data_IF_828101887729
#
_entry.id   IF_828101887729
#
_cell.length_a   1.000
_cell.length_b   1.000
_cell.length_c   1.000
_cell.angle_alpha   90.00
_cell.angle_beta   90.00
_cell.angle_gamma   90.00
#
_symmetry.space_group_name_H-M   'P 1'
#
loop_
_entity.id
_entity.type
_entity.pdbx_description
1 polymer ?
#
# COMPACT_ATOMS: atom_id res chain seq x y z
N UNK A 1 -18.34 -44.56 63.50
CA UNK A 1 -17.32 -44.24 62.07
C UNK A 1 -18.10 -43.09 61.67
N UNK A 2 -17.86 -41.62 61.60
CA UNK A 2 -18.25 -40.69 60.68
C UNK A 2 -17.57 -40.24 59.50
N UNK A 3 -17.13 -40.90 58.07
CA UNK A 3 -16.82 -40.28 57.55
C UNK A 3 -16.87 -38.33 57.16
N UNK A 4 -15.88 -38.12 56.83
CA UNK A 4 -16.18 -36.56 56.52
C UNK A 4 -15.56 -36.49 54.77
N UNK A 5 -16.30 -36.28 54.25
CA UNK A 5 -15.94 -35.75 52.62
C UNK A 5 -15.63 -34.29 53.09
N UNK A 6 -14.65 -33.92 52.34
CA UNK A 6 -13.83 -32.80 51.75
C UNK A 6 -13.99 -32.73 50.40
N UNK A 7 -15.25 -31.76 50.16
CA UNK A 7 -15.06 -31.44 48.71
C UNK A 7 -14.12 -30.03 48.61
N UNK A 8 -13.14 -30.45 47.62
CA UNK A 8 -12.20 -29.40 46.92
C UNK A 8 -12.88 -28.58 46.22
N UNK A 9 -13.01 -27.23 45.93
CA UNK A 9 -13.57 -26.55 45.12
C UNK A 9 -12.79 -26.00 44.41
N UNK A 10 -12.24 -26.38 43.55
CA UNK A 10 -11.02 -25.85 42.32
C UNK A 10 -11.97 -24.62 41.63
N UNK A 11 -11.17 -23.53 42.21
CA UNK A 11 -11.28 -22.44 41.66
C UNK A 11 -10.66 -22.06 40.05
N UNK A 12 -11.31 -22.74 39.10
CA UNK A 12 -10.86 -22.14 38.30
C UNK A 12 -10.17 -20.35 37.73
N UNK A 13 -9.01 -20.00 38.02
CA UNK A 13 -9.09 -18.50 37.60
C UNK A 13 -8.66 -18.48 35.96
N UNK A 14 -10.16 -18.01 35.41
CA UNK A 14 -9.82 -17.56 34.38
C UNK A 14 -8.94 -16.43 34.05
N UNK A 15 -7.91 -16.52 33.33
CA UNK A 15 -6.65 -15.92 32.75
C UNK A 15 -7.21 -15.24 31.49
N UNK A 16 -7.64 -13.86 31.84
CA UNK A 16 -8.27 -12.85 30.43
C UNK A 16 -6.63 -12.60 29.88
N UNK A 17 -6.41 -13.15 28.69
CA UNK A 17 -6.07 -12.55 28.12
C UNK A 17 -6.05 -10.90 27.32
N UNK A 18 -4.94 -10.33 28.52
CA UNK A 18 -4.86 -8.62 28.16
C UNK A 18 -4.63 -8.91 26.69
N UNK A 19 -5.86 -7.82 26.04
CA UNK A 19 -5.99 -7.52 24.51
C UNK A 19 -4.67 -6.93 24.62
N UNK A 20 -3.35 -7.01 23.25
CA UNK A 20 -2.25 -6.43 23.45
C UNK A 20 -2.22 -5.11 22.84
N UNK A 21 -1.63 -4.02 23.57
CA UNK A 21 -2.19 -2.60 23.82
C UNK A 21 -0.85 -2.14 22.48
N UNK A 22 -1.28 -1.86 21.29
CA UNK A 22 -0.55 -1.26 20.31
C UNK A 22 -0.43 0.14 20.23
N UNK A 23 0.88 0.91 19.69
CA UNK A 23 0.92 2.20 19.71
C UNK A 23 0.30 3.17 19.34
N UNK A 24 0.03 4.42 20.31
CA UNK A 24 -0.73 5.55 19.13
C UNK A 24 -0.28 6.75 18.40
N UNK A 25 -0.81 6.85 17.32
CA UNK A 25 -0.58 7.64 16.24
C UNK A 25 -0.97 8.93 17.12
N UNK A 26 0.36 9.58 17.12
CA UNK A 26 -0.34 11.67 18.22
C UNK A 26 0.50 12.37 17.12
N UNK A 27 -0.23 13.28 17.17
CA UNK A 27 0.98 14.43 16.30
C UNK A 27 1.82 14.50 17.14
N UNK A 28 2.43 15.40 16.54
CA UNK A 28 3.89 16.26 16.90
C UNK A 28 5.28 14.96 17.02
N UNK A 29 5.11 13.72 16.24
CA UNK A 29 5.87 12.95 15.92
C UNK A 29 6.85 13.57 14.47
N UNK A 30 8.17 13.61 14.84
CA UNK A 30 9.20 14.03 13.30
C UNK A 30 9.59 13.01 12.40
N UNK A 31 9.09 12.40 11.43
CA UNK A 31 9.56 11.30 10.69
C UNK A 31 10.54 11.73 10.40
N UNK A 32 11.92 10.87 10.42
CA UNK A 32 13.07 10.80 9.90
C UNK A 32 13.47 9.73 9.48
N UNK A 33 13.97 9.45 7.56
CA UNK A 33 14.31 8.61 6.95
C UNK A 33 15.01 7.66 7.98
N UNK A 34 16.09 8.36 9.03
CA UNK A 34 17.28 7.47 9.59
C UNK A 34 16.80 7.16 10.43
N UNK A 35 15.59 7.06 10.85
CA UNK A 35 15.21 6.29 12.19
C UNK A 35 13.93 5.57 11.86
N UNK A 36 13.50 6.12 10.40
CA UNK A 36 11.52 5.56 9.96
C UNK A 36 11.38 4.87 8.72
N UNK A 37 12.74 4.60 8.82
CA UNK A 37 12.74 3.71 7.37
C UNK A 37 12.18 2.34 7.42
N UNK A 38 12.48 1.89 8.72
CA UNK A 38 11.88 0.23 9.61
C UNK A 38 10.94 -0.16 9.70
N UNK A 39 11.16 -1.23 10.12
CA UNK A 39 9.43 -1.60 10.39
C UNK A 39 9.26 -0.87 12.42
N UNK A 40 8.03 -0.74 12.12
CA UNK A 40 7.62 0.30 13.54
C UNK A 40 6.83 -1.24 14.27
N UNK A 41 7.17 -2.29 15.24
CA UNK A 41 6.64 -3.47 15.99
C UNK A 41 5.77 -2.87 17.03
N UNK A 42 5.90 -1.81 17.53
CA UNK A 42 4.77 -1.48 18.33
C UNK A 42 3.16 -0.95 17.66
N UNK A 43 3.17 -1.00 16.66
CA UNK A 43 1.79 -0.21 15.21
C UNK A 43 1.38 -1.82 15.07
N UNK A 44 0.08 -1.66 14.90
CA UNK A 44 -0.71 -3.11 14.14
C UNK A 44 -0.67 -3.21 13.00
N UNK A 45 -0.08 -2.24 12.17
CA UNK A 45 -0.08 -2.66 10.79
C UNK A 45 0.76 -1.07 9.74
N UNK A 46 1.40 -1.94 9.38
CA UNK A 46 2.73 -1.21 9.09
C UNK A 46 2.63 -1.80 7.10
N UNK A 47 3.13 -0.76 6.18
CA UNK A 47 2.90 -1.20 4.28
C UNK A 47 4.50 -0.31 4.04
N UNK A 48 5.03 -0.65 2.93
CA UNK A 48 6.43 -0.55 2.07
C UNK A 48 4.99 -0.32 1.23
N UNK A 49 4.74 0.40 -0.19
CA UNK A 49 3.93 0.18 -1.40
C UNK A 49 4.45 0.93 -2.64
N UNK A 50 5.39 0.69 -3.17
CA UNK A 50 6.00 0.68 -4.38
C UNK A 50 5.39 0.66 -5.62
N UNK A 51 4.80 1.61 -6.23
CA UNK A 51 4.19 1.19 -7.50
C UNK A 51 4.76 2.67 -8.77
N UNK A 52 4.67 2.61 -9.76
CA UNK A 52 5.39 3.15 -10.84
C UNK A 52 5.30 2.71 -12.37
N UNK A 53 5.69 3.56 -13.21
CA UNK A 53 5.54 3.18 -14.65
C UNK A 53 6.94 2.73 -15.10
N UNK A 54 7.19 1.90 -16.15
CA UNK A 54 7.89 1.12 -16.76
C UNK A 54 7.89 1.66 -18.08
N UNK A 55 9.27 2.15 -19.08
CA UNK A 55 9.04 1.70 -20.10
C UNK A 55 10.07 1.00 -20.76
N UNK A 56 9.53 0.00 -21.99
CA UNK A 56 10.67 -0.89 -22.17
C UNK A 56 11.42 -0.73 -23.07
N UNK A 57 12.62 -0.84 -24.40
CA UNK A 57 13.70 -0.32 -24.89
C UNK A 57 12.74 0.10 -26.24
N UNK A 58 11.31 -0.23 -26.76
CA UNK A 58 10.58 -0.25 -27.97
C UNK A 58 9.67 0.81 -26.95
N UNK A 59 9.48 1.02 -26.02
CA UNK A 59 8.64 2.09 -25.26
C UNK A 59 7.24 2.05 -25.31
N UNK A 60 7.03 0.86 -25.21
CA UNK A 60 5.91 -0.28 -24.37
C UNK A 60 5.78 0.15 -23.01
N UNK A 61 4.97 0.91 -22.75
CA UNK A 61 4.54 0.79 -20.95
C UNK A 61 4.27 0.05 -20.33
N UNK A 62 4.64 -0.06 -19.52
CA UNK A 62 4.30 -0.98 -18.49
C UNK A 62 3.60 -0.42 -16.85
N UNK A 63 2.76 -0.80 -16.43
CA UNK A 63 2.78 -0.44 -14.53
C UNK A 63 3.15 -1.78 -13.50
N UNK A 64 3.76 -1.32 -12.79
CA UNK A 64 3.64 -2.44 -11.59
C UNK A 64 3.18 -1.62 -10.25
N UNK A 65 3.36 -2.36 -9.14
CA UNK A 65 2.65 -2.37 -7.89
C UNK A 65 3.68 -3.56 -7.32
N UNK A 66 4.29 -3.12 -5.56
CA UNK A 66 4.66 -4.10 -4.85
C UNK A 66 4.65 -3.50 -3.78
N UNK A 67 3.57 -4.33 -2.84
CA UNK A 67 3.46 -4.00 -1.56
C UNK A 67 4.06 -4.82 -0.60
N UNK A 68 4.41 -4.04 0.85
CA UNK A 68 4.57 -5.59 1.70
C UNK A 68 3.94 -4.62 2.75
N UNK A 69 2.96 -5.40 3.76
CA UNK A 69 2.29 -5.66 4.97
C UNK A 69 3.11 -5.79 5.81
N UNK A 70 3.52 -5.49 7.07
CA UNK A 70 3.02 -6.17 8.41
C UNK A 70 1.87 -5.87 9.21
N UNK A 71 1.51 -6.91 9.79
CA UNK A 71 0.70 -6.81 10.50
C UNK A 71 0.87 -7.70 11.84
N UNK A 72 1.00 -7.27 12.78
CA UNK A 72 0.54 -7.66 14.29
C UNK A 72 -0.72 -8.45 14.78
N UNK A 73 -0.50 -9.22 14.98
CA UNK A 73 -1.86 -10.10 15.13
C UNK A 73 -2.31 -10.37 16.31
N UNK A 74 -1.94 -9.46 17.47
CA UNK A 74 -2.60 -9.71 18.97
C UNK A 74 -2.18 -10.93 19.49
N UNK A 75 -1.15 -11.56 19.34
CA UNK A 75 -1.04 -13.28 19.96
C UNK A 75 -0.26 -12.47 21.31
N UNK A 76 0.31 -13.21 21.61
CA UNK A 76 1.21 -12.63 23.41
C UNK A 76 2.02 -12.74 22.79
N UNK A 77 3.10 -11.37 22.72
CA UNK A 77 4.58 -11.41 22.97
C UNK A 77 5.27 -12.11 23.63
N UNK A 78 4.68 -12.49 24.98
CA UNK A 78 5.52 -12.93 25.79
C UNK A 78 5.30 -14.51 25.29
N UNK A 79 4.70 -15.23 24.57
CA UNK A 79 5.10 -16.65 24.28
C UNK A 79 6.54 -17.04 23.93
N UNK A 80 6.27 -18.17 24.33
CA UNK A 80 8.15 -18.70 24.07
C UNK A 80 8.07 -19.19 22.68
N UNK A 81 7.24 -19.71 21.98
CA UNK A 81 7.01 -20.27 21.10
C UNK A 81 7.86 -19.93 19.64
N UNK A 82 8.89 -20.04 19.57
CA UNK A 82 9.31 -19.82 17.82
C UNK A 82 8.42 -19.53 16.82
N UNK A 83 6.87 -20.30 16.95
CA UNK A 83 5.72 -20.76 16.22
C UNK A 83 5.15 -19.74 16.48
N UNK A 84 5.11 -19.11 17.59
CA UNK A 84 4.13 -17.99 18.03
C UNK A 84 3.68 -16.90 16.84
N UNK A 85 2.72 -16.88 16.44
CA UNK A 85 2.67 -15.65 14.98
C UNK A 85 2.30 -14.58 15.53
N UNK A 86 3.46 -13.95 16.13
CA UNK A 86 3.25 -12.33 16.79
C UNK A 86 3.05 -11.25 15.81
N UNK A 87 3.84 -11.72 14.47
CA UNK A 87 3.91 -11.00 13.23
C UNK A 87 3.48 -11.77 11.73
N UNK A 88 2.63 -11.17 11.06
CA UNK A 88 2.53 -11.32 9.66
C UNK A 88 3.03 -10.53 8.78
N UNK A 89 3.71 -11.21 7.82
CA UNK A 89 4.15 -10.51 6.41
C UNK A 89 3.68 -11.17 5.48
N UNK A 90 2.94 -10.06 4.89
CA UNK A 90 1.85 -10.20 3.48
C UNK A 90 2.70 -9.80 2.59
N UNK A 91 2.87 -10.25 1.18
CA UNK A 91 2.89 -9.18 -0.02
C UNK A 91 2.34 -9.65 -1.38
N UNK A 92 2.32 -8.58 -2.05
CA UNK A 92 1.64 -8.30 -3.22
C UNK A 92 2.45 -7.67 -4.27
N UNK A 93 2.51 -8.32 -5.43
CA UNK A 93 2.73 -8.13 -6.47
C UNK A 93 2.30 -7.62 -8.17
N UNK A 94 2.06 -6.71 -8.67
CA UNK A 94 1.64 -6.96 -9.68
C UNK A 94 2.26 -6.14 -11.45
N UNK A 95 1.81 -6.80 -12.46
CA UNK A 95 2.05 -6.13 -13.36
C UNK A 95 0.68 -5.56 -14.08
N UNK A 96 1.24 -4.42 -14.88
CA UNK A 96 -0.42 -4.09 -15.76
C UNK A 96 0.90 -4.55 -17.23
N UNK A 97 0.35 -4.94 -17.86
CA UNK A 97 1.27 -5.04 -19.61
C UNK A 97 -0.01 -4.70 -20.00
N UNK A 98 -0.38 -4.20 -21.28
CA UNK A 98 -1.29 -3.68 -21.95
C UNK A 98 -1.98 -4.96 -23.03
N UNK A 99 -0.17 -5.36 -23.13
CA UNK A 99 -0.55 -6.81 -24.14
C UNK A 99 -1.27 -8.00 -23.21
N UNK A 100 -1.13 -8.00 -22.51
CA UNK A 100 -2.09 -9.23 -22.12
C UNK A 100 -3.51 -8.84 -21.89
N UNK A 101 -3.60 -7.63 -21.15
CA UNK A 101 -5.52 -6.87 -21.24
C UNK A 101 -5.27 -7.58 -19.80
N UNK A 102 -5.06 -7.87 -18.81
CA UNK A 102 -5.60 -7.71 -17.39
C UNK A 102 -4.14 -8.07 -16.70
N UNK A 103 -4.29 -7.83 -15.75
CA UNK A 103 -3.81 -7.60 -14.13
C UNK A 103 -2.89 -9.18 -14.04
N UNK A 104 -1.41 -9.10 -14.16
CA UNK A 104 -0.75 -10.20 -13.75
C UNK A 104 -0.55 -9.92 -12.52
N UNK A 105 -1.20 -10.89 -11.50
CA UNK A 105 -0.14 -10.46 -10.40
C UNK A 105 -0.16 -11.74 -9.47
N UNK A 106 0.27 -11.73 -8.36
CA UNK A 106 0.59 -13.00 -7.31
C UNK A 106 0.51 -12.51 -5.76
N UNK A 107 0.67 -12.97 -4.70
CA UNK A 107 0.45 -13.02 -3.58
C UNK A 107 1.07 -13.64 -2.86
N UNK A 108 1.20 -13.33 -1.52
CA UNK A 108 2.19 -14.32 -0.20
C UNK A 108 2.04 -13.84 1.03
N UNK A 109 1.81 -14.68 1.63
CA UNK A 109 1.78 -14.69 3.57
C UNK A 109 2.56 -15.65 4.41
N UNK A 110 3.17 -15.04 5.29
CA UNK A 110 3.60 -15.74 5.84
C UNK A 110 3.85 -14.92 7.23
N UNK A 111 3.73 -15.43 8.47
CA UNK A 111 4.47 -15.35 10.22
C UNK A 111 5.97 -15.20 10.22
N UNK A 112 5.91 -14.20 10.66
CA UNK A 112 7.58 -13.72 10.59
C UNK A 112 8.45 -14.81 11.49
N UNK A 113 9.43 -14.95 11.33
CA UNK A 113 10.29 -15.88 11.41
C UNK A 113 11.40 -16.81 10.52
N UNK A 114 12.46 -16.91 11.36
CA UNK A 114 13.16 -18.41 10.48
C UNK A 114 14.20 -17.71 9.21
N UNK A 115 14.32 -16.44 9.63
CA UNK A 115 14.76 -15.85 8.01
C UNK A 115 14.10 -16.22 7.20
N UNK A 116 12.68 -16.38 7.50
CA UNK A 116 11.65 -16.41 5.64
C UNK A 116 11.12 -15.30 5.22
N UNK A 117 10.42 -15.31 6.42
CA UNK A 117 9.64 -13.72 6.45
C UNK A 117 10.23 -13.05 7.86
N UNK A 118 10.31 -11.37 7.04
CA UNK A 118 10.67 -10.61 8.14
C UNK A 118 10.65 -9.19 8.11
N UNK A 119 10.55 -8.12 8.16
CA UNK A 119 10.46 -6.18 8.62
C UNK A 119 11.30 -6.35 9.77
N UNK A 120 12.89 -5.59 8.86
CA UNK A 120 13.67 -5.10 10.14
C UNK A 120 13.48 -3.56 10.87
N UNK A 121 13.33 -3.32 11.88
CA UNK A 121 13.60 -2.39 12.45
C UNK A 121 14.23 -0.52 12.21
N UNK A 122 15.46 -0.97 11.70
CA UNK A 122 16.18 -0.44 11.62
C UNK A 122 16.18 0.26 10.24
N UNK A 123 16.11 -0.23 9.58
CA UNK A 123 16.05 0.19 8.20
C UNK A 123 14.81 -0.64 7.40
N UNK A 124 14.37 -0.16 5.97
CA UNK A 124 13.86 -1.06 5.05
C UNK A 124 14.25 -2.12 4.45
N UNK A 125 14.44 -2.99 5.63
CA UNK A 125 14.61 -4.50 4.53
C UNK A 125 13.21 -5.37 5.11
N UNK A 126 12.72 -5.97 3.99
CA UNK A 126 11.22 -6.94 4.12
C UNK A 126 11.71 -7.85 3.39
N UNK A 127 11.03 -8.71 3.73
CA UNK A 127 11.33 -10.11 2.86
C UNK A 127 10.33 -10.88 3.68
N UNK A 128 10.15 -11.76 2.25
CA UNK A 128 8.88 -12.91 2.10
C UNK A 128 9.42 -13.59 1.54
N UNK A 129 10.26 -14.92 1.51
CA UNK A 129 10.09 -15.78 1.01
C UNK A 129 11.74 -15.62 -0.16
N UNK A 130 11.54 -15.14 -1.25
CA UNK A 130 12.36 -14.71 -2.27
C UNK A 130 12.40 -13.31 -2.72
N UNK A 131 10.94 -12.46 -2.23
CA UNK A 131 10.27 -11.40 -2.33
C UNK A 131 10.92 -10.79 -1.47
N UNK A 132 11.47 -9.66 -1.92
CA UNK A 132 12.52 -8.33 -1.03
C UNK A 132 11.91 -7.09 -1.53
N UNK A 133 12.26 -5.92 -0.67
CA UNK A 133 12.37 -5.13 -0.76
C UNK A 133 13.60 -4.28 0.13
N UNK A 134 14.60 -4.03 0.05
CA UNK A 134 15.85 -3.34 1.01
C UNK A 134 16.30 -2.42 0.64
N UNK A 135 16.51 -1.49 1.65
CA UNK A 135 17.43 0.27 1.26
C UNK A 135 18.89 0.02 1.67
N UNK A 136 19.44 0.09 0.42
CA UNK A 136 20.71 0.10 0.46
C UNK A 136 21.33 1.68 1.71
N UNK A 137 22.41 1.99 2.20
CA UNK A 137 23.36 2.46 2.63
C UNK A 137 23.32 4.23 1.96
N UNK A 138 23.48 4.05 0.54
CA UNK A 138 23.59 5.45 -0.61
C UNK A 138 21.70 5.74 -0.73
N UNK A 139 20.95 5.03 0.06
CA UNK A 139 19.56 5.50 -0.24
C UNK A 139 18.51 4.92 -1.09
N UNK A 140 18.91 4.21 -2.25
CA UNK A 140 18.18 3.53 -2.96
C UNK A 140 17.57 2.18 -2.65
N UNK A 141 16.40 1.41 -3.62
CA UNK A 141 15.67 0.62 -2.82
C UNK A 141 16.12 -0.27 -3.84
N UNK A 142 16.58 -1.49 -3.41
CA UNK A 142 16.74 -2.80 -4.64
C UNK A 142 14.94 -3.78 -4.08
N UNK A 143 14.86 -4.02 -4.73
CA UNK A 143 13.13 -4.64 -5.10
C UNK A 143 13.59 -5.93 -5.96
N UNK A 144 13.45 -7.27 -5.42
CA UNK A 144 13.44 -8.88 -5.95
C UNK A 144 11.71 -9.00 -5.60
N UNK A 145 11.28 -9.66 -6.85
CA UNK A 145 10.22 -9.96 -6.79
C UNK A 145 10.33 -11.73 -8.05
N UNK A 146 10.05 -12.58 -7.35
CA UNK A 146 9.70 -13.90 -8.31
C UNK A 146 8.77 -14.30 -7.99
N UNK A 147 7.21 -13.49 -8.90
CA UNK A 147 5.99 -14.30 -8.96
C UNK A 147 5.43 -15.30 -10.24
N UNK A 148 4.98 -15.83 -9.77
CA UNK A 148 4.90 -17.59 -10.94
C UNK A 148 4.71 -16.87 -12.11
N UNK A 149 3.85 -15.95 -12.95
CA UNK A 149 3.52 -15.37 -14.01
C UNK A 149 4.38 -14.53 -14.59
N UNK A 150 5.41 -13.33 -13.63
CA UNK A 150 6.42 -12.70 -13.68
C UNK A 150 7.55 -12.67 -12.84
N UNK A 151 8.52 -11.86 -13.11
CA UNK A 151 9.79 -11.26 -12.15
C UNK A 151 9.40 -9.41 -12.58
N UNK A 152 10.07 -9.20 -11.10
CA UNK A 152 10.39 -7.58 -11.21
C UNK A 152 12.12 -7.67 -10.02
N UNK A 153 12.86 -7.43 -10.95
CA UNK A 153 14.79 -7.10 -10.02
C UNK A 153 14.42 -5.51 -10.90
N UNK A 154 14.17 -4.80 -9.73
CA UNK A 154 14.61 -3.10 -9.42
C UNK A 154 15.30 -2.38 -9.02
N UNK A 155 16.04 -1.85 -9.57
CA UNK A 155 16.64 -0.29 -8.60
C UNK A 155 15.69 0.88 -8.58
N UNK A 156 15.58 1.24 -7.50
CA UNK A 156 14.68 2.88 -7.21
C UNK A 156 15.42 3.36 -6.52
N UNK A 157 15.89 4.63 -6.90
CA UNK A 157 16.90 5.71 -6.75
C UNK A 157 16.14 6.92 -6.43
N UNK A 158 15.80 7.36 -5.32
CA UNK A 158 15.39 8.27 -4.61
C UNK A 158 16.16 10.22 -5.60
N UNK A 159 15.34 10.94 -6.14
CA UNK A 159 15.89 12.21 -7.09
C UNK A 159 15.10 12.97 -6.00
N UNK A 160 14.38 13.18 -5.05
CA UNK A 160 13.95 14.34 -4.23
C UNK A 160 13.68 13.68 -3.19
N UNK A 161 13.71 14.96 -2.63
CA UNK A 161 13.58 14.52 -0.70
C UNK A 161 11.57 14.01 -0.26
N UNK A 162 11.72 13.34 0.71
CA UNK A 162 10.49 12.31 1.16
C UNK A 162 9.48 13.88 1.03
N UNK A 163 8.02 13.26 1.12
CA UNK A 163 7.19 13.98 0.81
C UNK A 163 6.45 13.56 2.43
N UNK A 164 6.17 13.84 3.58
CA UNK A 164 5.55 14.24 4.53
C UNK A 164 4.21 14.30 4.63
N UNK A 165 3.47 13.43 4.60
CA UNK A 165 1.91 13.65 4.45
C UNK A 165 0.99 13.87 5.34
N UNK A 166 0.32 14.71 5.34
CA UNK A 166 -0.75 15.34 6.31
C UNK A 166 0.14 16.79 7.13
N UNK A 167 -0.08 16.53 8.45
CA UNK A 167 0.87 17.89 9.25
C UNK A 167 2.17 16.92 9.49
N UNK A 168 3.17 17.30 8.75
CA UNK A 168 4.43 16.58 9.13
C UNK A 168 4.73 15.18 9.62
N UNK A 169 3.68 14.56 8.62
CA UNK A 169 3.55 12.97 8.52
C UNK A 169 2.53 12.31 9.16
N UNK A 170 2.10 13.04 10.34
CA UNK A 170 0.57 12.70 11.02
C UNK A 170 -0.48 13.34 10.09
N UNK A 171 -0.44 11.73 9.35
CA UNK A 171 -1.63 11.59 8.18
C UNK A 171 -2.76 11.26 9.01
N UNK A 172 -4.34 11.99 9.44
CA UNK A 172 -5.27 11.51 9.62
C UNK A 172 -6.24 10.86 8.41
N UNK A 173 -6.97 9.87 8.48
CA UNK A 173 -7.74 9.00 8.00
C UNK A 173 -9.12 9.28 8.25
N UNK A 174 -9.61 9.88 9.53
CA UNK A 174 -11.09 10.37 9.55
C UNK A 174 -11.32 11.27 10.75
N UNK A 175 -12.60 11.61 11.24
CA UNK A 175 -12.79 12.66 12.27
C UNK A 175 -12.57 12.56 13.23
N UNK A 176 -11.92 11.26 14.32
CA UNK A 176 -11.55 11.55 15.21
C UNK A 176 -9.85 11.76 14.87
N UNK A 177 -9.53 12.15 16.35
CA UNK A 177 -7.96 11.87 16.42
C UNK A 177 -6.91 10.74 16.21
N UNK A 178 -7.21 9.90 16.58
CA UNK A 178 -6.62 8.45 16.61
C UNK A 178 -6.55 7.61 15.22
N UNK A 179 -7.62 7.84 14.82
CA UNK A 179 -8.07 7.71 13.20
C UNK A 179 -6.42 8.10 12.04
N UNK A 180 -5.79 7.79 12.39
CA UNK A 180 -4.53 8.66 11.90
C UNK A 180 -3.06 7.30 11.37
N UNK A 181 -2.37 7.50 10.68
CA UNK A 181 -1.31 6.84 10.54
C UNK A 181 0.37 7.95 10.50
N UNK A 182 1.30 8.03 10.84
CA UNK A 182 2.32 8.24 10.28
C UNK A 182 3.00 7.86 9.08
N UNK A 183 2.93 8.73 8.09
CA UNK A 183 3.22 8.49 6.49
C UNK A 183 4.10 9.33 6.25
N UNK A 184 4.84 8.99 4.97
CA UNK A 184 5.61 9.58 4.24
C UNK A 184 5.30 8.98 2.77
N UNK A 185 5.92 9.80 1.75
CA UNK A 185 6.16 8.97 0.49
C UNK A 185 7.23 9.40 -0.30
N UNK A 186 7.69 8.95 -1.51
CA UNK A 186 8.82 8.90 -1.79
C UNK A 186 8.68 9.10 -3.38
N UNK A 187 8.18 10.05 -4.06
CA UNK A 187 7.93 10.54 -5.18
C UNK A 187 9.08 10.23 -6.17
N UNK A 188 8.65 10.48 -7.51
CA UNK A 188 10.05 10.45 -8.27
C UNK A 188 11.11 9.68 -8.23
N UNK A 189 11.26 8.48 -7.68
CA UNK A 189 12.04 7.61 -7.85
C UNK A 189 12.22 7.12 -9.61
N UNK A 190 13.50 7.01 -9.78
CA UNK A 190 14.25 6.98 -10.91
C UNK A 190 14.36 5.30 -10.61
N UNK A 191 13.37 4.80 -11.90
CA UNK A 191 14.05 3.14 -11.79
C UNK A 191 14.89 2.45 -13.11
N UNK A 192 15.52 1.68 -12.77
CA UNK A 192 16.00 1.05 -13.73
C UNK A 192 16.56 -0.86 -13.12
N UNK A 193 16.26 -1.81 -13.98
CA UNK A 193 15.86 -3.09 -14.01
C UNK A 193 15.64 -4.11 -14.99
N UNK A 194 15.06 -5.35 -14.50
CA UNK A 194 14.62 -6.21 -15.46
C UNK A 194 12.98 -6.64 -15.13
N UNK A 195 12.69 -6.62 -16.01
CA UNK A 195 11.29 -7.37 -16.05
C UNK A 195 10.94 -8.66 -16.72
N UNK A 196 10.48 -9.93 -16.29
CA UNK A 196 10.44 -10.83 -16.98
C UNK A 196 8.87 -10.76 -17.00
N UNK A 197 8.25 -10.97 -18.38
CA UNK A 197 7.07 -11.08 -18.34
C UNK A 197 6.35 -12.08 -18.45
N UNK A 198 4.69 -12.53 -17.92
CA UNK A 198 4.28 -13.89 -18.90
C UNK A 198 4.25 -13.84 -20.37
N UNK A 199 4.47 -15.65 -20.41
CA UNK A 199 4.20 -16.48 -21.58
C UNK A 199 2.99 -16.67 -22.09
N UNK A 200 2.94 -16.15 -23.27
CA UNK A 200 1.88 -16.77 -24.00
C UNK A 200 1.16 -18.22 -23.93
N UNK A 201 2.15 -19.25 -23.53
CA UNK A 201 2.09 -20.61 -22.96
C UNK A 201 1.70 -20.79 -21.63
N UNK A 202 1.83 -20.15 -20.51
CA UNK A 202 1.31 -19.49 -19.17
C UNK A 202 2.88 -19.90 -18.64
N UNK A 203 3.21 -19.46 -17.52
CA UNK A 203 4.54 -19.25 -16.72
C UNK A 203 5.45 -18.07 -17.14
N UNK A 204 6.49 -17.73 -16.58
CA UNK A 204 7.17 -17.04 -17.34
C UNK A 204 7.82 -17.07 -18.87
N UNK A 205 8.13 -15.46 -19.50
CA UNK A 205 8.96 -15.64 -20.47
C UNK A 205 10.24 -15.65 -19.84
N UNK A 206 11.67 -17.01 -20.82
CA UNK A 206 12.17 -16.83 -21.02
C UNK A 206 13.64 -15.90 -20.57
N UNK A 207 13.09 -14.67 -21.46
CA UNK A 207 14.11 -13.51 -21.73
C UNK A 207 14.09 -12.52 -20.80
N UNK A 208 14.17 -12.06 -20.22
CA UNK A 208 14.29 -10.26 -19.09
C UNK A 208 14.12 -9.62 -20.05
N UNK A 209 13.60 -8.39 -20.39
CA UNK A 209 13.54 -7.04 -20.33
C UNK A 209 14.07 -5.95 -19.81
N UNK A 210 15.10 -5.21 -20.18
CA UNK A 210 15.55 -3.98 -19.57
C UNK A 210 14.30 -2.98 -19.61
N UNK A 211 14.54 -2.64 -17.89
CA UNK A 211 13.69 -1.26 -18.01
C UNK A 211 13.80 -0.38 -17.52
N UNK A 212 13.51 1.00 -17.81
CA UNK A 212 13.79 2.15 -16.69
C UNK A 212 12.24 2.62 -16.45
N UNK A 213 12.35 3.63 -15.97
CA UNK A 213 11.17 4.22 -15.56
C UNK A 213 11.01 5.33 -14.36
N UNK A 214 9.82 5.56 -13.94
CA UNK A 214 9.54 6.60 -12.43
C UNK A 214 8.80 5.86 -11.40
N UNK A 215 9.11 5.54 -10.33
CA UNK A 215 8.02 4.69 -8.98
C UNK A 215 7.63 6.16 -7.94
N UNK A 216 6.70 5.77 -7.32
CA UNK A 216 6.00 6.46 -6.05
C UNK A 216 6.37 5.35 -5.07
N UNK A 217 7.01 5.79 -3.65
CA UNK A 217 6.80 4.64 -2.60
C UNK A 217 5.92 5.52 -1.56
N UNK A 218 5.33 4.76 -0.62
CA UNK A 218 4.59 5.22 0.64
C UNK A 218 4.95 3.97 1.23
N UNK A 219 5.44 4.91 3.10
CA UNK A 219 5.38 3.86 4.14
C UNK A 219 4.99 4.45 4.90
N UNK A 220 3.80 3.94 5.22
CA UNK A 220 2.59 3.87 6.52
C UNK A 220 2.28 3.46 7.51
N UNK A 221 2.46 3.92 8.64
CA UNK A 221 2.43 2.55 9.68
C UNK A 221 1.22 3.44 10.66
N UNK A 222 0.48 2.55 11.05
CA UNK A 222 -0.97 2.79 12.25
C UNK A 222 -1.47 1.47 13.05
N UNK A 223 -2.27 1.75 14.19
CA UNK A 223 -3.42 1.08 14.59
C UNK A 223 -4.49 1.07 15.11
N UNK A 224 -4.97 2.50 14.65
CA UNK A 224 -6.39 2.64 14.49
C UNK A 224 -6.11 3.69 12.95
N UNK A 225 -6.24 2.53 11.97
CA UNK A 225 -6.89 3.32 10.52
C UNK A 225 -8.07 3.86 9.88
N UNK A 226 -8.72 3.19 10.30
CA UNK A 226 -10.14 3.42 9.79
C UNK A 226 -11.35 3.50 10.53
N UNK A 227 -12.10 4.17 10.45
CA UNK A 227 -13.66 4.33 10.73
C UNK A 227 -14.61 3.03 10.56
N UNK A 228 -15.32 2.25 11.42
CA UNK A 228 -15.59 1.25 11.65
C UNK A 228 -17.16 1.25 10.84
N UNK A 229 -17.38 2.44 9.97
CA UNK A 229 -18.46 2.70 8.95
C UNK A 229 -17.60 2.67 7.91
N UNK A 230 -15.86 2.96 7.41
CA UNK A 230 -15.68 3.68 6.17
C UNK A 230 -15.78 2.11 5.43
N UNK A 231 -16.27 2.02 4.14
CA UNK A 231 -16.14 1.01 3.02
C UNK A 231 -14.65 0.56 2.63
N UNK A 232 -13.77 2.03 2.16
CA UNK A 232 -12.65 1.56 1.56
C UNK A 232 -11.96 3.20 1.11
N UNK A 233 -11.10 2.92 0.57
CA UNK A 233 -10.39 4.14 -0.08
C UNK A 233 -10.15 4.32 -1.27
N UNK A 234 -9.94 5.80 -2.18
CA UNK A 234 -9.76 5.32 -3.62
C UNK A 234 -7.79 6.89 -2.91
N UNK A 235 -6.75 6.65 -3.92
CA UNK A 235 -5.90 6.87 -3.49
C UNK A 235 -5.19 7.07 -4.70
N UNK A 236 -4.78 7.92 -5.37
CA UNK A 236 -3.81 8.28 -6.13
C UNK A 236 -2.13 8.98 -5.42
N UNK A 237 -1.31 8.20 -6.11
CA UNK A 237 0.46 9.01 -5.99
C UNK A 237 0.74 9.33 -7.57
N UNK A 238 1.03 10.36 -7.88
CA UNK A 238 1.42 10.47 -9.21
C UNK A 238 2.72 11.72 -9.55
N UNK A 239 3.29 11.39 -10.31
CA UNK A 239 4.58 12.32 -10.83
C UNK A 239 4.50 13.08 -12.00
N UNK A 240 4.41 14.03 -11.85
CA UNK A 240 3.95 14.93 -12.73
C UNK A 240 5.20 15.46 -13.60
N UNK A 241 5.52 15.71 -15.16
CA UNK A 241 6.31 16.24 -15.84
C UNK A 241 7.05 17.33 -15.52
N UNK A 242 6.49 18.04 -14.85
CA UNK A 242 7.36 19.20 -14.31
C UNK A 242 8.24 19.22 -13.19
N UNK A 243 7.86 17.95 -12.61
CA UNK A 243 8.90 17.75 -11.47
C UNK A 243 8.20 17.56 -10.56
N UNK A 244 6.59 18.34 -10.34
CA UNK A 244 5.60 18.33 -9.37
C UNK A 244 4.72 16.55 -9.30
N UNK A 245 4.91 16.61 -7.83
CA UNK A 245 3.96 15.47 -6.82
C UNK A 245 3.09 15.47 -6.29
N UNK A 246 2.27 15.17 -6.87
CA UNK A 246 0.57 15.06 -6.06
C UNK A 246 0.60 13.70 -5.43
N UNK A 247 -0.29 13.80 -4.35
CA UNK A 247 -0.98 12.30 -3.84
C UNK A 247 -2.50 12.96 -3.24
N UNK A 248 -3.26 12.33 -3.18
CA UNK A 248 -4.34 12.61 -2.60
C UNK A 248 -5.25 11.20 -2.26
N UNK A 249 -6.04 11.37 -1.60
CA UNK A 249 -7.31 10.43 -1.14
C UNK A 249 -8.49 10.62 -0.27
N UNK A 250 -9.34 9.70 -0.51
CA UNK A 250 -10.58 9.64 0.23
C UNK A 250 -10.69 8.43 0.96
N UNK A 251 -10.99 8.57 2.16
CA UNK A 251 -12.10 7.20 2.75
C UNK A 251 -13.36 7.52 2.42
N UNK A 252 -13.93 6.54 1.95
CA UNK A 252 -15.81 6.28 1.92
C UNK A 252 -16.32 5.90 2.60
N UNK A 253 -17.47 6.24 3.24
CA UNK A 253 -18.50 5.63 4.31
C UNK A 253 -19.27 4.87 3.38
N UNK A 254 -20.12 4.18 4.34
CA UNK A 254 -21.15 3.57 3.75
C UNK A 254 -22.53 4.08 2.47
N UNK A 255 -22.22 5.10 2.58
CA UNK A 255 -23.14 5.88 2.18
C UNK A 255 -22.74 6.44 0.40
N UNK A 256 -21.00 6.02 0.36
CA UNK A 256 -20.70 6.08 -0.41
C UNK A 256 -19.99 7.84 -0.78
N UNK A 257 -20.20 8.18 0.16
CA UNK A 257 -19.59 9.98 0.40
C UNK A 257 -18.59 9.72 1.26
N UNK A 258 -17.55 11.14 0.97
CA UNK A 258 -16.15 10.90 1.50
C UNK A 258 -16.69 11.50 3.15
N UNK A 259 -15.66 10.49 3.80
CA UNK A 259 -16.13 10.49 5.24
C UNK A 259 -14.43 11.47 5.42
N UNK A 260 -13.65 11.43 5.20
CA UNK A 260 -12.32 12.04 5.65
C UNK A 260 -11.50 11.98 3.94
N UNK A 261 -11.10 12.98 3.74
CA UNK A 261 -10.46 13.39 2.53
C UNK A 261 -9.21 14.05 2.28
N UNK A 262 -7.71 14.14 2.01
CA UNK A 262 -6.74 15.08 2.03
C UNK A 262 -5.89 14.75 0.56
N UNK A 263 -5.34 16.11 0.13
CA UNK A 263 -4.33 15.52 -0.70
C UNK A 263 -3.03 16.57 -0.13
N UNK A 264 -2.02 16.75 -1.21
CA UNK A 264 -0.54 17.29 -1.10
C UNK A 264 0.02 17.47 -2.19
N UNK A 265 -0.04 18.47 -2.81
CA UNK A 265 0.88 18.65 -3.83
C UNK A 265 2.26 19.48 -3.83
N UNK A 266 3.41 19.07 -3.72
CA UNK A 266 4.91 19.77 -4.10
C UNK A 266 5.09 19.60 -5.17
N UNK A 267 4.91 21.08 -5.50
CA UNK A 267 5.79 21.96 -6.67
C UNK A 267 6.87 21.91 -7.05
N UNK A 268 7.49 21.75 -8.43
CA UNK A 268 8.80 21.94 -8.79
C UNK A 268 9.73 22.53 -7.76
N UNK A 269 9.75 23.52 -7.18
CA UNK A 269 10.24 23.75 -6.51
C UNK A 269 10.81 23.92 -4.72
N UNK A 270 10.07 22.52 -4.49
CA UNK A 270 9.74 21.80 -3.33
C UNK A 270 8.68 22.28 -2.02
N UNK A 271 7.97 23.34 -2.45
CA UNK A 271 6.40 24.00 -1.71
C UNK A 271 5.31 22.71 -1.41
N UNK A 272 4.82 22.38 -0.18
CA UNK A 272 4.15 21.61 -0.21
C UNK A 272 2.67 22.66 -0.51
N UNK A 273 1.47 22.36 -1.08
CA UNK A 273 0.46 22.75 -0.73
C UNK A 273 -0.66 21.48 0.06
N UNK A 274 -1.39 22.22 0.58
CA UNK A 274 -2.32 20.64 1.23
C UNK A 274 -3.48 21.23 1.32
N UNK A 275 -4.45 20.48 1.10
CA UNK A 275 -5.90 20.42 0.53
C UNK A 275 -6.63 19.57 1.71
N UNK A 276 -7.53 20.41 2.56
CA UNK A 276 -8.74 19.37 3.58
C UNK A 276 -9.62 19.12 2.43
N UNK A 277 -10.49 18.27 3.41
CA UNK A 277 -11.83 17.31 3.01
C UNK A 277 -12.83 17.67 1.65
N UNK A 278 -13.12 19.22 2.41
CA UNK A 278 -13.72 20.31 1.38
C UNK A 278 -13.10 20.59 -0.11
N UNK A 279 -11.98 20.47 0.03
CA UNK A 279 -11.15 20.86 -1.52
C UNK A 279 -10.73 19.39 -2.14
N UNK A 280 -10.87 18.51 -1.52
CA UNK A 280 -10.90 17.33 -2.55
C UNK A 280 -11.71 17.01 -2.77
N UNK A 281 -11.63 16.24 -3.83
CA UNK A 281 -13.30 15.02 -4.79
C UNK A 281 -12.55 14.51 -5.84
N UNK A 282 -13.35 13.20 -5.50
CA UNK A 282 -12.93 12.10 -7.14
C UNK A 282 -14.43 11.92 -7.64
N UNK A 283 -14.35 12.18 -8.74
CA UNK A 283 -15.68 11.87 -9.45
C UNK A 283 -15.47 11.04 -10.56
N UNK A 284 -16.01 10.24 -10.62
CA UNK A 284 -15.67 9.22 -11.66
C UNK A 284 -16.27 9.45 -12.91
N UNK A 285 -15.77 8.62 -14.09
CA UNK A 285 -16.12 9.63 -15.41
C UNK A 285 -16.73 8.56 -16.38
N UNK A 286 -15.41 7.03 -16.04
CA UNK A 286 -15.91 5.88 -16.56
C UNK A 286 -15.55 4.86 -16.00
N UNK A 287 -16.82 4.06 -15.96
CA UNK A 287 -16.50 2.71 -14.96
C UNK A 287 -16.53 1.36 -15.81
N UNK A 288 -15.38 0.80 -15.77
CA UNK A 288 -15.50 -0.95 -15.63
C UNK A 288 -16.10 -1.89 -15.13
N UNK A 289 -16.56 -2.98 -15.77
CA UNK A 289 -16.73 -3.84 -14.72
C UNK A 289 -16.28 -4.94 -15.04
N UNK A 290 -15.97 -5.78 -13.84
CA UNK A 290 -15.03 -6.71 -13.78
C UNK A 290 -15.52 -7.94 -14.42
N UNK A 291 -15.22 -8.83 -15.07
CA UNK A 291 -15.63 -10.25 -15.58
C UNK A 291 -15.31 -11.36 -14.46
N UNK A 292 -14.42 -10.93 -13.78
CA UNK A 292 -14.22 -12.19 -12.76
C UNK A 292 -15.30 -11.51 -11.37
N UNK A 293 -15.36 -10.51 -10.56
CA UNK A 293 -15.99 -10.31 -9.58
C UNK A 293 -17.40 -9.84 -9.57
N UNK A 294 -17.73 -9.43 -10.91
CA UNK A 294 -18.69 -8.57 -11.55
C UNK A 294 -19.05 -6.82 -10.69
N UNK A 295 -17.96 -6.56 -10.02
CA UNK A 295 -17.24 -5.44 -9.28
C UNK A 295 -17.40 -4.59 -10.17
N UNK A 296 -18.51 -3.07 -9.85
CA UNK A 296 -17.88 -2.06 -11.11
C UNK A 296 -16.99 -1.28 -10.30
N UNK A 297 -16.13 -0.92 -10.98
CA UNK A 297 -14.62 0.11 -10.30
C UNK A 297 -14.68 1.23 -11.55
N UNK A 298 -14.51 2.66 -10.96
CA UNK A 298 -14.76 3.90 -11.18
C UNK A 298 -13.10 4.21 -12.30
N UNK A 299 -12.55 3.22 -13.22
CA UNK A 299 -11.16 3.25 -13.70
C UNK A 299 -10.79 4.34 -14.09
N UNK A 300 -11.75 5.46 -14.21
CA UNK A 300 -11.45 6.89 -15.36
C UNK A 300 -12.01 7.58 -14.27
N UNK A 301 -11.35 8.59 -13.94
CA UNK A 301 -12.08 9.59 -12.82
C UNK A 301 -11.47 11.44 -12.94
N UNK A 302 -11.96 12.59 -12.99
CA UNK A 302 -11.30 13.43 -11.95
C UNK A 302 -11.23 13.82 -11.07
N UNK A 303 -9.98 14.51 -10.49
CA UNK A 303 -9.52 14.35 -9.01
C UNK A 303 -9.10 15.96 -8.69
N UNK A 304 -10.10 16.47 -8.04
CA UNK A 304 -10.23 18.36 -7.56
C UNK A 304 -9.41 18.27 -6.46
N UNK A 305 -8.65 19.07 -6.58
CA UNK A 305 -7.13 19.51 -5.67
C UNK A 305 -7.75 21.05 -5.58
N UNK A 306 -8.56 22.02 -4.53
CA UNK A 306 -8.62 23.56 -4.46
C UNK A 306 -9.17 23.29 -5.83
N UNK A 307 -8.37 24.40 -6.76
CA UNK A 307 -8.51 25.18 -7.78
C UNK A 307 -8.59 23.87 -8.94
N UNK A 308 -7.39 22.82 -8.55
CA UNK A 308 -7.34 22.19 -9.98
C UNK A 308 -7.87 21.30 -10.21
N UNK A 309 -8.11 20.68 -11.66
CA UNK A 309 -8.64 19.23 -11.78
C UNK A 309 -7.88 18.74 -12.51
N UNK A 310 -7.76 17.30 -12.54
CA UNK A 310 -6.85 16.21 -12.65
C UNK A 310 -7.69 15.10 -13.29
N UNK A 311 -7.51 14.61 -14.71
CA UNK A 311 -8.04 13.72 -15.34
C UNK A 311 -7.41 12.38 -15.00
N UNK A 312 -8.04 11.54 -14.82
CA UNK A 312 -7.12 10.09 -14.52
C UNK A 312 -7.68 9.38 -15.66
N UNK A 313 -7.35 8.39 -16.32
CA UNK A 313 -7.16 7.32 -17.72
C UNK A 313 -6.48 6.17 -17.57
N UNK A 314 -6.79 5.13 -17.05
CA UNK A 314 -6.31 4.08 -16.97
C UNK A 314 -5.65 3.45 -18.00
N UNK A 315 -4.07 2.95 -17.80
CA UNK A 315 -3.37 2.23 -19.02
C UNK A 315 -3.97 1.13 -19.42
N UNK A 316 -4.78 0.52 -18.83
CA UNK A 316 -5.78 -0.62 -19.25
C UNK A 316 -6.78 -0.55 -18.13
N UNK A 317 -8.01 -1.39 -18.72
CA UNK A 317 -9.29 -1.66 -17.95
C UNK A 317 -9.00 -2.25 -16.71
N UNK A 318 -8.91 -3.70 -17.20
CA UNK A 318 -8.53 -4.45 -16.01
C UNK A 318 -7.07 -4.82 -15.50
N UNK A 319 -6.86 -3.83 -14.28
CA UNK A 319 -5.82 -3.86 -13.17
C UNK A 319 -6.83 -4.51 -11.84
N UNK A 320 -7.98 -5.40 -11.79
CA UNK A 320 -8.20 -5.71 -10.76
C UNK A 320 -7.40 -6.73 -9.93
N UNK A 321 -7.03 -6.94 -8.64
CA UNK A 321 -6.12 -7.74 -7.72
C UNK A 321 -7.26 -8.37 -6.84
N UNK A 322 -6.76 -10.06 -7.03
CA UNK A 322 -7.59 -10.60 -6.01
C UNK A 322 -6.97 -11.15 -4.74
N UNK A 323 -6.62 -10.14 -4.07
CA UNK A 323 -5.46 -11.18 -2.52
C UNK A 323 -6.51 -11.66 -1.47
N UNK A 324 -7.52 -12.54 -2.12
CA UNK A 324 -8.23 -13.02 -1.06
C UNK A 324 -8.10 -14.27 -0.04
N UNK A 325 -6.55 -14.44 -0.84
CA UNK A 325 -5.93 -15.77 -0.17
C UNK A 325 -4.79 -14.81 0.97
N UNK A 326 -4.55 -13.70 0.85
CA UNK A 326 -3.78 -13.25 2.10
C UNK A 326 -4.02 -11.95 3.01
N UNK A 327 -4.98 -11.29 2.21
CA UNK A 327 -5.73 -10.11 2.81
C UNK A 327 -7.43 -10.22 3.00
N UNK A 328 -7.77 -11.28 2.22
CA UNK A 328 -9.15 -11.21 2.44
C UNK A 328 -9.91 -10.53 1.67
N UNK A 329 -9.11 -9.83 0.57
CA UNK A 329 -9.67 -8.21 -0.23
C UNK A 329 -9.47 -8.39 -1.77
N UNK A 330 -10.58 -7.71 -2.42
CA UNK A 330 -10.29 -7.97 -4.23
C UNK A 330 -10.61 -6.36 -4.07
N UNK A 331 -9.46 -5.43 -4.80
CA UNK A 331 -9.50 -4.20 -5.13
C UNK A 331 -8.94 -4.01 -6.54
N UNK A 332 -9.24 -2.88 -6.66
CA UNK A 332 -8.51 -2.32 -8.59
C UNK A 332 -7.35 -1.47 -8.06
N UNK A 333 -6.27 -1.71 -8.70
CA UNK A 333 -4.90 -1.01 -8.60
C UNK A 333 -4.36 -0.53 -9.75
N UNK A 334 -3.80 0.62 -10.38
CA UNK A 334 -3.54 0.10 -11.90
C UNK A 334 -2.92 1.86 -11.85
N UNK A 335 -1.85 1.88 -13.19
CA UNK A 335 -1.32 2.51 -13.99
C UNK A 335 -2.25 3.51 -14.47
N UNK A 336 -2.59 4.75 -14.30
CA UNK A 336 -2.80 5.57 -15.08
C UNK A 336 -2.20 6.79 -15.68
N UNK A 337 -2.73 7.41 -16.47
CA UNK A 337 -1.87 8.40 -16.93
C UNK A 337 -2.81 9.74 -16.42
N UNK A 338 -2.48 11.12 -16.13
CA UNK A 338 -2.92 12.26 -15.22
C UNK A 338 -2.54 13.26 -17.11
N UNK A 339 -3.94 14.09 -17.31
CA UNK A 339 -3.82 14.98 -17.74
C UNK A 339 -4.60 16.27 -17.20
N UNK A 340 -4.50 17.45 -17.31
CA UNK A 340 -4.69 18.75 -17.04
C UNK A 340 -5.43 19.63 -18.25
N UNK A 341 -6.42 20.12 -18.26
CA UNK A 341 -6.41 20.91 -19.29
C UNK A 341 -6.78 20.95 -20.81
N UNK A 342 -6.52 18.93 -21.18
CA UNK A 342 -6.51 18.76 -22.15
C UNK A 342 -5.05 18.63 -22.18
N UNK A 343 -4.29 18.43 -21.74
CA UNK A 343 -3.01 17.97 -21.97
C UNK A 343 -2.37 16.83 -20.91
N UNK A 344 -1.22 16.13 -21.36
CA UNK A 344 -1.05 14.84 -20.63
C UNK A 344 0.42 15.48 -19.89
N UNK A 345 -0.01 15.61 -18.45
CA UNK A 345 0.85 16.14 -17.28
C UNK A 345 1.58 15.18 -16.41
N UNK A 346 1.55 14.02 -16.87
CA UNK A 346 1.81 12.99 -15.61
C UNK A 346 1.08 11.36 -15.90
N UNK A 347 2.56 10.56 -15.22
CA UNK A 347 2.10 8.96 -14.79
C UNK A 347 1.38 9.23 -13.29
N UNK A 348 0.34 8.57 -12.72
CA UNK A 348 0.38 7.72 -11.69
C UNK A 348 0.11 6.64 -11.46
N UNK A 349 -0.70 5.89 -9.79
CA UNK A 349 -1.05 5.23 -9.64
C UNK A 349 -2.60 5.27 -9.04
N UNK A 350 -3.44 4.49 -8.93
CA UNK A 350 -4.79 5.21 -8.75
C UNK A 350 -5.59 3.66 -7.83
N UNK A 351 -5.30 3.73 -6.56
CA UNK A 351 -5.81 2.43 -6.01
C UNK A 351 -7.23 2.79 -5.38
N UNK A 352 -8.31 1.62 -5.66
CA UNK A 352 -9.94 1.63 -5.45
C UNK A 352 -10.35 0.73 -4.42
N UNK A 353 -9.85 0.31 -3.02
CA UNK A 353 -10.51 -0.31 -2.12
C UNK A 353 -11.62 -0.11 -1.84
N UNK A 354 -12.58 -1.53 -1.11
CA UNK A 354 -13.89 -1.45 -0.92
C UNK A 354 -14.92 -1.29 -1.82
N UNK A 355 -14.43 -1.46 -3.16
CA UNK A 355 -15.84 -1.84 -4.52
C UNK A 355 -16.27 -3.51 -4.15
N UNK A 356 -15.50 -4.40 -4.49
CA UNK A 356 -16.41 -5.36 -4.07
C UNK A 356 -16.23 -5.99 -2.79
N UNK A 357 -16.10 -6.01 -1.53
CA UNK A 357 -16.09 -5.78 0.28
C UNK A 357 -16.09 -4.85 0.79
N UNK A 358 -16.59 -4.65 1.89
CA UNK A 358 -15.93 -3.34 2.81
C UNK A 358 -14.45 -3.92 3.22
N UNK A 359 -13.31 -3.02 3.15
CA UNK A 359 -11.94 -3.78 3.44
C UNK A 359 -12.13 -3.14 5.01
N UNK A 360 -10.97 -4.63 5.70
CA UNK A 360 -11.17 -5.10 6.81
C UNK A 360 -9.63 -4.55 7.47
N UNK A 361 -9.22 -3.40 7.71
CA UNK A 361 -7.63 -3.37 8.40
C UNK A 361 -8.15 -2.86 9.32
N UNK A 362 -7.01 -3.86 10.31
CA UNK A 362 -7.37 -3.45 11.94
C UNK A 362 -8.77 -3.14 12.18
N UNK A 363 -9.36 -4.07 12.30
CA UNK A 363 -10.65 -4.67 12.80
C UNK A 363 -10.39 -5.78 14.04
N UNK A 364 -11.46 -5.85 14.79
CA UNK A 364 -11.03 -6.90 16.03
C UNK A 364 -12.17 -7.93 14.92
#
# INVERSE_FOLDING_TARGET
>A
MRALLCAGVLLASSVFAATPEFAAVTPGHSISLAQDSGAHDGFRTEWWYATGWLDTPDKQPLGFQITFFRSATGHDPADPSAFAPSQLIIAHAALSDPALGHLAHDQRIARQGFGLAYAKPDNTDVKLDAWKIVRAADGHYEVTVDADGFSLHLALTPTQAPLLQGERGYSRKGPRPEQASYYYSEPHLRVTGTVVRPAAAGGRSKDGTVVTGAAWLDHEWSSTLLDANALGWDWLGANLTDGSALMAFRIRGRDGRAMWAHAALRNRAGEVTTFGRDQVDFTPVRTWRSPRTNTPYPVSMTVKTGALTWRLDPLMDDQELDSRQSTGAVYWEGAVRVSRDGADVGRAYLELTGYADALRIGRD
#
